data_IF_115511998783
#
_entry.id   IF_115511998783
#
_cell.length_a   1.000
_cell.length_b   1.000
_cell.length_c   1.000
_cell.angle_alpha   90.00
_cell.angle_beta   90.00
_cell.angle_gamma   90.00
#
_symmetry.space_group_name_H-M   'P 1'
#
loop_
_entity.id
_entity.type
_entity.pdbx_description
1 polymer ?
#
# COMPACT_ATOMS: atom_id res chain seq x y z
N UNK A 1 -19.35 -9.12 -18.73
CA UNK A 1 -18.56 -8.11 -17.86
C UNK A 1 -19.40 -8.33 -15.96
N UNK A 2 -18.77 -8.55 -15.56
CA UNK A 2 -19.53 -8.42 -13.54
C UNK A 2 -19.22 -6.90 -13.03
N UNK A 3 -19.85 -6.09 -12.82
CA UNK A 3 -19.92 -4.62 -11.95
C UNK A 3 -19.89 -5.60 -10.87
N UNK A 4 -18.90 -4.42 -9.94
CA UNK A 4 -18.60 -4.93 -8.62
C UNK A 4 -18.61 -3.61 -7.52
N UNK A 5 -19.23 -3.88 -6.46
CA UNK A 5 -19.03 -3.45 -5.41
C UNK A 5 -18.50 -3.71 -4.09
N UNK A 6 -17.31 -2.60 -4.30
CA UNK A 6 -15.91 -3.01 -3.35
C UNK A 6 -16.64 -2.68 -2.01
N UNK A 7 -15.50 -4.01 -1.18
CA UNK A 7 -15.38 -3.60 0.57
C UNK A 7 -14.53 -2.60 1.24
N UNK A 8 -15.98 -1.48 1.96
CA UNK A 8 -15.07 -0.34 2.27
C UNK A 8 -14.04 -0.84 3.93
N UNK A 9 -13.34 -0.25 3.95
CA UNK A 9 -12.70 -0.85 5.06
C UNK A 9 -12.26 0.75 6.05
N UNK A 10 -12.50 0.89 7.37
CA UNK A 10 -12.43 1.72 8.03
C UNK A 10 -11.59 2.12 9.11
N UNK A 11 -10.06 2.15 8.42
CA UNK A 11 -8.81 1.73 9.47
C UNK A 11 -9.20 3.32 9.45
N UNK A 12 -7.98 3.56 11.19
CA UNK A 12 -8.21 5.08 11.85
C UNK A 12 -7.90 6.14 10.99
N UNK A 13 -6.45 5.85 9.97
CA UNK A 13 -5.85 6.49 9.42
C UNK A 13 -6.40 7.22 8.57
N UNK A 14 -7.32 6.40 7.68
CA UNK A 14 -8.47 6.75 6.78
C UNK A 14 -8.83 8.01 6.61
N UNK A 15 -9.08 8.81 5.70
CA UNK A 15 -9.29 9.94 5.08
C UNK A 15 -11.44 9.72 4.69
N UNK A 16 -11.52 10.58 5.52
CA UNK A 16 -13.30 10.69 5.35
C UNK A 16 -14.26 11.12 4.17
N UNK A 17 -13.39 11.86 3.52
CA UNK A 17 -14.22 12.40 2.14
C UNK A 17 -13.21 12.15 0.56
N UNK A 18 -12.19 11.81 1.00
CA UNK A 18 -11.64 11.85 -0.32
C UNK A 18 -12.06 10.40 -1.17
N UNK A 19 -12.54 9.22 -0.68
CA UNK A 19 -13.38 8.32 -1.52
C UNK A 19 -14.63 8.06 -1.57
N UNK A 20 -15.57 8.91 -0.91
CA UNK A 20 -16.97 9.29 -0.79
C UNK A 20 -17.25 10.31 -1.33
N UNK A 21 -15.85 11.34 -2.06
CA UNK A 21 -16.54 11.84 -3.15
C UNK A 21 -16.02 11.41 -4.25
N UNK A 22 -14.92 10.95 -4.25
CA UNK A 22 -14.84 10.28 -5.88
C UNK A 22 -15.51 9.13 -6.55
N UNK A 23 -16.10 8.49 -5.17
CA UNK A 23 -17.06 8.04 -5.89
C UNK A 23 -18.88 8.42 -5.65
N UNK A 24 -18.82 9.58 -6.27
CA UNK A 24 -20.15 10.20 -6.05
C UNK A 24 -21.33 10.40 -4.70
N UNK A 25 -20.69 9.72 -3.67
CA UNK A 25 -21.38 9.38 -2.71
C UNK A 25 -21.49 10.70 -0.87
N UNK A 26 -22.76 11.05 -0.49
CA UNK A 26 -22.31 11.22 0.38
C UNK A 26 -22.03 11.03 1.68
N UNK A 27 -20.63 11.35 2.51
CA UNK A 27 -19.61 10.83 3.39
C UNK A 27 -20.38 10.71 4.63
N UNK A 28 -20.15 9.80 5.33
CA UNK A 28 -20.55 9.26 6.56
C UNK A 28 -19.74 9.82 8.04
N UNK A 29 -19.40 10.08 8.16
CA UNK A 29 -18.35 10.91 8.29
C UNK A 29 -17.27 10.02 9.50
N UNK A 30 -17.24 8.31 9.25
CA UNK A 30 -16.21 7.99 9.37
C UNK A 30 -15.41 7.53 8.19
N UNK A 31 -13.99 7.31 8.82
CA UNK A 31 -12.68 7.09 8.00
C UNK A 31 -13.52 6.18 6.71
N UNK A 32 -12.70 6.00 5.55
CA UNK A 32 -13.03 5.54 4.48
C UNK A 32 -11.29 5.52 3.89
N UNK A 33 -10.70 4.38 4.78
CA UNK A 33 -9.44 3.79 4.44
C UNK A 33 -8.98 3.66 3.37
N UNK A 34 -9.95 1.97 2.80
CA UNK A 34 -9.64 1.38 1.63
C UNK A 34 -11.14 0.86 1.24
N UNK A 35 -11.37 1.00 -0.60
CA UNK A 35 -12.27 0.39 -1.04
C UNK A 35 -11.69 -1.20 -1.53
N UNK A 36 -11.85 -2.37 -1.54
CA UNK A 36 -11.10 -3.73 -1.53
C UNK A 36 -12.66 -4.00 -3.06
N UNK A 37 -11.10 -4.44 -4.42
CA UNK A 37 -11.63 -4.80 -5.48
C UNK A 37 -11.45 -6.49 -5.31
N UNK A 38 -11.79 -7.71 -5.04
CA UNK A 38 -10.94 -8.85 -4.85
C UNK A 38 -11.74 -10.26 -4.11
N UNK A 39 -11.28 -11.18 -4.43
CA UNK A 39 -12.00 -12.07 -3.50
C UNK A 39 -11.26 -12.58 -2.15
N UNK A 40 -10.73 -11.56 -1.49
CA UNK A 40 -9.64 -11.63 -0.65
C UNK A 40 -10.99 -12.02 1.09
N UNK A 41 -10.76 -12.84 1.82
CA UNK A 41 -11.90 -13.01 2.83
C UNK A 41 -12.24 -12.26 3.74
N UNK A 42 -10.98 -11.32 3.93
CA UNK A 42 -11.74 -10.08 5.24
C UNK A 42 -11.65 -8.80 4.20
N UNK A 43 -12.12 -9.04 2.95
CA UNK A 43 -12.62 -7.57 1.83
C UNK A 43 -13.65 -8.02 0.59
N UNK A 44 -14.44 -8.97 1.04
CA UNK A 44 -14.82 -9.84 -0.37
C UNK A 44 -15.27 -8.50 -1.64
N UNK A 45 -15.15 -8.45 -2.79
CA UNK A 45 -16.09 -7.71 -4.12
C UNK A 45 -17.65 -8.07 -3.85
N UNK A 46 -18.49 -7.41 -3.21
CA UNK A 46 -20.21 -8.36 -4.14
C UNK A 46 -20.23 -7.67 -5.87
N UNK A 47 -20.58 -8.76 -6.55
CA UNK A 47 -21.46 -8.96 -7.75
C UNK A 47 -22.36 -7.98 -7.58
N UNK A 48 -22.30 -6.66 -8.44
CA UNK A 48 -23.27 -5.91 -8.32
C UNK A 48 -24.38 -5.92 -9.33
N UNK A 49 -24.80 -7.29 -9.18
CA UNK A 49 -26.23 -7.76 -9.83
C UNK A 49 -27.36 -7.20 -9.66
N UNK A 50 -28.33 -6.32 -10.42
CA UNK A 50 -29.35 -5.49 -9.86
C UNK A 50 -30.55 -6.39 -9.23
N UNK A 51 -30.66 -5.95 -8.13
CA UNK A 51 -31.41 -5.49 -7.23
C UNK A 51 -32.70 -6.70 -7.21
N UNK A 52 -31.98 -7.93 -7.70
CA UNK A 52 -33.72 -9.05 -8.20
C UNK A 52 -32.93 -10.19 -7.29
N UNK A 53 -31.64 -10.45 -6.44
CA UNK A 53 -31.30 -11.83 -5.96
C UNK A 53 -31.45 -11.69 -4.27
N UNK A 54 -32.01 -12.83 -3.45
CA UNK A 54 -32.60 -12.81 -2.62
C UNK A 54 -31.09 -12.63 -1.27
N UNK A 55 -29.93 -12.60 -1.48
CA UNK A 55 -28.74 -12.68 -1.42
C UNK A 55 -27.54 -12.00 -2.04
N UNK A 56 -26.72 -11.03 -1.34
CA UNK A 56 -25.09 -10.83 -2.48
C UNK A 56 -24.91 -11.89 -2.82
N UNK A 57 -24.31 -11.75 -4.00
CA UNK A 57 -23.69 -13.01 -4.84
C UNK A 57 -22.37 -12.32 -4.65
N UNK A 58 -21.13 -12.90 -4.35
CA UNK A 58 -19.42 -12.51 -4.35
C UNK A 58 -19.15 -13.07 -5.49
N UNK A 59 -17.82 -12.09 -5.52
CA UNK A 59 -17.19 -12.23 -6.84
C UNK A 59 -16.05 -13.72 -7.16
N UNK A 60 -16.06 -14.20 -5.61
CA UNK A 60 -15.34 -15.30 -5.10
C UNK A 60 -16.18 -16.77 -5.46
N UNK A 61 -17.25 -16.24 -5.51
CA UNK A 61 -18.58 -17.81 -5.98
C UNK A 61 -18.29 -17.68 -7.43
N UNK A 62 -17.55 -16.49 -8.41
CA UNK A 62 -18.04 -16.67 -9.64
C UNK A 62 -16.74 -16.86 -10.48
N UNK A 63 -15.70 -16.61 -9.48
CA UNK A 63 -14.58 -16.62 -10.48
C UNK A 63 -13.49 -17.23 -9.99
N UNK A 64 -14.11 -18.25 -8.37
CA UNK A 64 -12.60 -18.46 -7.38
C UNK A 64 -11.74 -17.53 -7.12
N UNK A 65 -10.64 -17.69 -6.77
CA UNK A 65 -9.81 -16.82 -5.47
C UNK A 65 -9.02 -16.03 -6.69
N UNK A 66 -8.88 -14.68 -6.62
CA UNK A 66 -7.49 -13.91 -7.55
C UNK A 66 -6.21 -13.74 -6.85
N UNK A 67 -5.53 -13.69 -7.30
CA UNK A 67 -3.98 -14.35 -6.83
C UNK A 67 -3.61 -12.56 -6.60
N UNK A 68 -4.76 -11.65 -6.72
CA UNK A 68 -4.37 -10.53 -6.43
C UNK A 68 -5.36 -9.94 -5.43
N UNK A 69 -5.31 -8.41 -5.13
CA UNK A 69 -6.51 -7.25 -4.36
C UNK A 69 -6.10 -6.10 -5.13
N UNK A 70 -6.77 -5.48 -5.35
CA UNK A 70 -7.06 -3.89 -5.61
C UNK A 70 -7.49 -3.07 -5.13
N UNK A 71 -7.26 -2.15 -4.67
CA UNK A 71 -7.57 -1.56 -3.41
C UNK A 71 -8.02 0.26 -4.38
N UNK A 72 -8.93 1.20 -3.61
CA UNK A 72 -8.70 2.11 -3.62
C UNK A 72 -8.49 3.09 -2.01
N UNK A 73 -7.22 3.07 -2.15
CA UNK A 73 -6.59 4.02 -1.23
C UNK A 73 -6.46 5.30 -0.60
N UNK A 74 -7.16 5.98 0.54
CA UNK A 74 -6.94 6.86 1.19
C UNK A 74 -6.52 7.40 2.42
N UNK A 75 -5.12 7.93 2.60
CA UNK A 75 -4.65 8.03 3.69
C UNK A 75 -4.93 9.89 3.97
N UNK A 76 -5.15 10.08 4.99
CA UNK A 76 -5.34 11.35 5.89
C UNK A 76 -4.08 11.03 7.43
N UNK A 77 -3.31 9.77 7.33
CA UNK A 77 -2.72 9.84 8.53
C UNK A 77 -1.30 8.82 7.73
N UNK A 78 -0.13 8.70 8.45
CA UNK A 78 0.43 8.13 7.98
C UNK A 78 0.30 6.70 8.57
N UNK A 79 0.58 5.37 7.73
CA UNK A 79 0.30 4.18 7.96
C UNK A 79 1.52 3.52 9.06
N UNK A 80 1.22 2.30 9.32
CA UNK A 80 2.66 1.81 10.57
C UNK A 80 3.98 1.33 9.26
N UNK A 81 5.11 1.86 9.89
CA UNK A 81 6.32 1.17 9.33
C UNK A 81 6.11 -0.49 9.15
N UNK A 82 6.57 -0.61 8.06
CA UNK A 82 5.85 -2.22 7.70
C UNK A 82 7.02 -2.57 6.68
N UNK A 83 6.64 -3.87 6.43
CA UNK A 83 7.80 -5.00 5.92
C UNK A 83 6.81 -6.30 5.32
N UNK A 84 6.96 -6.78 4.03
CA UNK A 84 6.25 -8.28 3.84
C UNK A 84 7.34 -9.28 3.55
N UNK A 85 6.91 -10.32 3.64
CA UNK A 85 7.90 -11.10 3.67
C UNK A 85 7.86 -11.87 1.95
N UNK A 86 9.18 -12.62 2.02
CA UNK A 86 9.27 -13.29 0.41
C UNK A 86 8.71 -14.74 0.03
N UNK A 87 8.17 -15.12 -0.59
CA UNK A 87 7.40 -16.28 -0.89
C UNK A 87 7.71 -17.44 0.19
N UNK A 88 9.47 -17.30 0.06
CA UNK A 88 9.97 -18.26 1.00
C UNK A 88 9.95 -18.05 2.58
N UNK A 89 9.64 -16.91 2.68
CA UNK A 89 9.78 -16.33 3.96
C UNK A 89 8.10 -16.80 4.74
N UNK A 90 7.04 -16.29 4.34
CA UNK A 90 6.23 -16.18 4.19
C UNK A 90 5.64 -17.76 4.55
N UNK A 91 6.30 -18.61 3.58
CA UNK A 91 5.56 -20.65 3.57
C UNK A 91 6.67 -21.03 4.86
N UNK A 92 8.20 -20.36 5.28
CA UNK A 92 8.47 -20.87 6.14
C UNK A 92 8.07 -20.32 7.66
N UNK A 93 7.75 -19.09 7.70
CA UNK A 93 6.64 -18.42 8.96
C UNK A 93 5.44 -18.93 9.37
N UNK A 94 4.63 -19.33 8.28
CA UNK A 94 3.01 -19.74 8.37
C UNK A 94 3.14 -20.90 8.85
N UNK A 95 4.42 -21.69 8.35
CA UNK A 95 4.70 -23.30 9.06
C UNK A 95 4.78 -23.27 10.01
N UNK A 96 6.11 -22.60 10.62
CA UNK A 96 6.29 -22.46 11.70
C UNK A 96 5.25 -21.84 12.92
N UNK A 97 4.47 -20.95 12.70
CA UNK A 97 2.82 -20.71 13.03
C UNK A 97 2.13 -21.95 13.83
N UNK A 98 2.30 -22.56 12.92
CA UNK A 98 1.15 -23.45 12.29
C UNK A 98 1.44 -24.82 13.35
N UNK A 99 3.14 -25.17 13.49
CA UNK A 99 3.21 -25.98 14.38
C UNK A 99 3.63 -26.06 15.66
N UNK A 100 3.53 -24.07 16.05
CA UNK A 100 3.44 -23.75 17.36
C UNK A 100 2.38 -23.57 17.55
N UNK A 101 0.74 -23.89 17.02
CA UNK A 101 -0.43 -24.21 17.51
C UNK A 101 -0.67 -22.47 17.73
N UNK A 102 -0.30 -21.57 16.96
CA UNK A 102 -0.75 -19.87 17.12
C UNK A 102 -1.74 -19.58 16.36
N UNK A 103 -3.25 -19.44 17.48
CA UNK A 103 -4.47 -19.43 16.56
C UNK A 103 -4.60 -18.33 15.25
N UNK A 104 -5.53 -19.05 14.52
CA UNK A 104 -5.31 -17.50 13.01
C UNK A 104 -5.69 -16.16 13.52
N UNK A 105 -6.60 -15.74 14.57
CA UNK A 105 -7.36 -14.61 15.01
C UNK A 105 -6.31 -14.28 16.08
N UNK A 106 -5.14 -14.99 16.51
CA UNK A 106 -4.11 -14.71 17.96
C UNK A 106 -3.71 -12.89 16.88
N UNK A 107 -4.00 -12.10 17.78
CA UNK A 107 -3.22 -10.19 17.78
C UNK A 107 -1.85 -10.57 17.20
N UNK A 108 -1.07 -11.88 18.06
CA UNK A 108 0.67 -11.95 17.73
C UNK A 108 0.62 -12.92 16.96
N UNK A 109 -0.18 -13.50 15.76
CA UNK A 109 0.26 -13.81 14.77
C UNK A 109 1.08 -13.13 13.84
N UNK A 110 1.41 -13.40 13.26
CA UNK A 110 2.72 -12.52 12.26
C UNK A 110 2.26 -13.29 10.63
N UNK A 111 2.25 -14.41 10.53
CA UNK A 111 2.47 -14.56 9.18
C UNK A 111 0.94 -15.41 9.47
N UNK A 112 0.07 -14.52 8.84
CA UNK A 112 -1.62 -14.93 8.14
C UNK A 112 -1.97 -16.04 7.10
N UNK A 113 -0.95 -15.72 6.26
CA UNK A 113 -0.99 -16.96 5.18
C UNK A 113 0.63 -17.42 4.76
N UNK A 114 0.91 -18.08 3.84
CA UNK A 114 1.80 -19.02 3.46
C UNK A 114 2.32 -18.06 1.71
N UNK A 115 1.45 -16.99 1.50
CA UNK A 115 1.77 -16.10 0.15
C UNK A 115 2.46 -15.12 0.60
N UNK A 116 3.53 -14.55 -0.31
CA UNK A 116 3.87 -13.26 -0.25
C UNK A 116 3.53 -12.12 -0.58
N UNK A 117 3.41 -10.71 -0.39
CA UNK A 117 3.05 -9.64 -0.73
C UNK A 117 3.58 -8.82 -1.40
N UNK A 118 3.40 -8.71 -2.82
CA UNK A 118 3.99 -7.40 -3.92
C UNK A 118 3.28 -6.45 -3.58
N UNK A 119 3.92 -5.25 -4.13
CA UNK A 119 2.37 -4.43 -3.73
C UNK A 119 3.21 -2.94 -4.87
N UNK A 120 1.92 -2.52 -5.46
CA UNK A 120 2.32 -1.55 -6.82
C UNK A 120 1.00 -0.68 -5.93
N UNK A 121 1.89 1.22 -5.33
CA UNK A 121 0.78 1.87 -5.46
C UNK A 121 1.01 2.68 -7.12
N UNK A 122 -0.39 3.36 -7.56
CA UNK A 122 -0.10 4.45 -7.91
C UNK A 122 -1.10 5.59 -7.76
N UNK A 123 -0.16 6.83 -7.29
CA UNK A 123 -1.04 8.16 -7.08
C UNK A 123 -1.88 8.31 -8.01
N UNK A 124 -3.09 8.78 -7.40
CA UNK A 124 -4.63 9.19 -7.82
C UNK A 124 -4.88 10.91 -7.92
N UNK A 125 -3.95 10.96 -6.07
CA UNK A 125 -3.42 12.87 -5.58
C UNK A 125 -2.15 12.56 -5.68
N UNK A 126 -1.83 13.78 -5.38
CA UNK A 126 -0.47 14.11 -4.48
C UNK A 126 -0.55 12.98 -3.14
N UNK A 127 0.66 12.18 -3.45
CA UNK A 127 0.99 11.04 -2.89
C UNK A 127 2.08 11.05 -2.06
N UNK A 128 2.30 10.70 -1.02
CA UNK A 128 3.67 10.97 0.33
C UNK A 128 4.02 10.01 0.60
N UNK A 129 5.06 8.86 0.62
CA UNK A 129 5.54 8.09 1.21
C UNK A 129 7.17 7.85 1.96
N UNK A 130 7.41 7.03 2.98
CA UNK A 130 8.73 6.48 3.13
C UNK A 130 8.83 5.23 2.47
N UNK A 131 10.24 4.92 1.77
CA UNK A 131 10.15 3.65 1.48
C UNK A 131 11.81 3.65 1.10
N UNK A 132 12.61 2.35 1.33
CA UNK A 132 13.39 2.17 1.73
C UNK A 132 14.49 2.68 2.12
N UNK A 133 15.95 2.80 1.88
CA UNK A 133 17.28 2.89 3.03
C UNK A 133 18.12 3.86 2.06
N UNK A 134 18.31 5.71 1.78
CA UNK A 134 18.96 6.19 1.17
C UNK A 134 20.57 5.67 1.25
N UNK A 135 21.28 6.40 0.44
CA UNK A 135 22.36 5.75 0.45
C UNK A 135 23.17 6.36 2.22
N UNK A 136 24.40 5.53 2.59
CA UNK A 136 25.15 6.22 3.25
C UNK A 136 25.23 7.60 3.84
N UNK A 137 25.78 7.89 2.41
CA UNK A 137 26.29 9.17 2.39
C UNK A 137 24.97 10.28 2.53
N UNK A 138 23.96 9.98 1.84
CA UNK A 138 22.67 11.14 2.27
C UNK A 138 22.02 10.75 3.21
N UNK A 139 21.91 9.84 3.72
CA UNK A 139 21.36 9.39 5.59
C UNK A 139 22.38 10.40 6.27
N UNK A 140 23.65 10.08 5.89
CA UNK A 140 24.68 11.01 6.71
C UNK A 140 23.92 12.74 6.54
N UNK A 141 24.31 12.85 5.17
CA UNK A 141 23.68 15.13 4.84
C UNK A 141 22.06 15.14 5.43
N UNK A 142 21.30 13.93 5.31
CA UNK A 142 19.54 14.11 6.06
C UNK A 142 20.23 14.53 7.71
N UNK A 143 20.59 13.33 8.08
CA UNK A 143 20.91 13.90 9.79
C UNK A 143 21.70 14.99 10.22
N UNK A 144 22.26 15.68 9.25
CA UNK A 144 23.68 17.00 9.90
C UNK A 144 22.42 18.16 9.29
N UNK A 145 21.48 17.72 8.59
CA UNK A 145 20.71 19.05 8.39
C UNK A 145 19.60 19.21 9.15
N UNK A 146 19.14 18.14 9.67
CA UNK A 146 18.29 17.64 10.65
C UNK A 146 18.87 18.16 12.52
N UNK A 147 20.01 18.54 12.59
CA UNK A 147 20.80 18.44 13.74
C UNK A 147 20.82 17.18 14.74
N UNK A 148 20.57 16.08 13.67
CA UNK A 148 20.55 14.65 14.59
C UNK A 148 22.48 14.14 14.32
N UNK A 149 23.02 14.87 15.42
CA UNK A 149 24.52 14.77 15.10
C UNK A 149 25.17 13.66 15.49
N UNK A 150 24.23 13.25 16.82
CA UNK A 150 24.76 11.50 17.43
C UNK A 150 23.88 10.29 16.09
N UNK A 151 22.96 10.83 15.82
CA UNK A 151 22.77 9.66 14.39
C UNK A 151 23.47 9.62 13.29
N UNK A 152 23.96 11.44 13.10
CA UNK A 152 24.96 11.26 11.88
C UNK A 152 26.32 10.35 12.15
N UNK A 153 27.19 10.21 13.64
CA UNK A 153 27.89 9.65 13.72
C UNK A 153 27.82 7.97 13.87
N UNK A 154 26.66 7.47 14.39
CA UNK A 154 25.89 6.60 14.38
C UNK A 154 26.24 5.85 12.99
N UNK A 155 25.62 6.30 11.93
CA UNK A 155 25.33 6.16 10.62
C UNK A 155 27.42 5.86 10.26
N UNK A 156 28.05 6.84 10.14
CA UNK A 156 29.43 6.73 9.70
C UNK A 156 30.01 5.61 10.09
N UNK A 157 29.69 5.51 11.61
CA UNK A 157 31.11 4.57 12.14
C UNK A 157 29.87 3.04 11.72
N UNK A 158 29.03 2.55 12.04
CA UNK A 158 28.32 1.56 11.88
C UNK A 158 27.24 0.92 10.68
N UNK A 159 27.19 2.49 9.93
CA UNK A 159 26.39 2.66 8.72
C UNK A 159 24.91 2.18 8.77
N UNK A 160 24.34 2.18 7.73
CA UNK A 160 22.52 2.83 7.77
C UNK A 160 21.85 1.97 8.21
N UNK A 161 22.42 0.66 7.85
CA UNK A 161 21.70 -0.76 8.39
C UNK A 161 21.47 -0.71 10.01
N UNK A 162 22.38 -0.71 10.57
CA UNK A 162 22.62 -0.49 12.46
C UNK A 162 22.48 0.39 12.77
N UNK A 163 22.59 1.73 12.06
CA UNK A 163 21.57 2.53 12.66
C UNK A 163 19.94 3.18 13.06
N UNK A 164 19.27 2.24 11.68
CA UNK A 164 17.97 2.17 11.87
C UNK A 164 17.32 1.31 12.30
N UNK A 165 18.29 0.27 12.91
CA UNK A 165 17.84 -0.99 13.74
C UNK A 165 17.55 -0.21 15.05
N UNK A 166 18.84 0.72 15.81
CA UNK A 166 18.76 0.90 16.47
C UNK A 166 17.81 2.36 17.07
N UNK A 167 17.72 2.84 16.26
CA UNK A 167 16.68 3.66 15.79
C UNK A 167 14.71 3.30 16.02
N UNK A 168 14.92 2.26 15.24
CA UNK A 168 13.67 1.14 15.44
C UNK A 168 13.77 0.20 16.64
N UNK A 169 14.86 -0.06 17.46
CA UNK A 169 14.78 -0.62 19.22
C UNK A 169 14.61 0.58 19.90
N UNK A 170 13.93 1.54 19.69
CA UNK A 170 14.04 2.83 20.60
C UNK A 170 14.92 3.21 21.14
N UNK A 171 16.24 3.56 20.68
CA UNK A 171 17.30 4.55 20.83
C UNK A 171 16.71 5.84 20.86
N UNK A 172 17.18 7.09 21.40
CA UNK A 172 16.85 7.73 21.09
C UNK A 172 17.70 8.83 20.58
N UNK A 173 17.58 9.60 19.44
CA UNK A 173 18.99 10.81 19.02
C UNK A 173 17.57 11.98 19.21
N UNK A 174 18.89 12.91 19.62
CA UNK A 174 18.39 14.55 19.46
C UNK A 174 18.29 14.93 17.97
N UNK A 175 17.18 15.31 17.33
CA UNK A 175 16.58 16.18 16.08
C UNK A 175 16.32 17.59 16.60
N UNK A 176 17.06 17.93 15.73
CA UNK A 176 16.73 19.59 16.61
C UNK A 176 16.10 20.08 15.35
N UNK A 177 16.13 19.96 13.98
CA UNK A 177 15.16 20.19 13.19
C UNK A 177 14.29 19.16 12.09
N UNK A 178 13.03 18.53 12.53
CA UNK A 178 12.28 17.46 12.16
C UNK A 178 12.44 17.38 10.81
N UNK A 179 12.60 16.64 9.45
CA UNK A 179 11.85 16.24 7.74
C UNK A 179 10.53 16.53 8.13
N UNK A 180 10.04 16.75 7.08
CA UNK A 180 8.74 16.93 6.55
C UNK A 180 7.89 15.54 7.15
N UNK A 181 9.02 14.58 6.21
CA UNK A 181 8.22 13.40 7.11
C UNK A 181 8.14 12.97 8.66
N UNK A 182 9.01 12.97 8.92
CA UNK A 182 9.23 13.00 10.14
C UNK A 182 8.89 14.11 11.30
N UNK A 183 7.88 15.18 11.30
CA UNK A 183 6.82 16.15 11.87
C UNK A 183 5.59 14.71 11.37
N UNK A 184 5.28 15.07 10.06
CA UNK A 184 4.01 14.37 10.27
C UNK A 184 4.14 12.89 11.19
N UNK A 185 5.09 11.91 10.78
CA UNK A 185 4.82 10.82 11.94
C UNK A 185 4.79 11.49 13.45
N UNK A 186 5.73 12.27 14.00
CA UNK A 186 5.12 13.17 15.43
C UNK A 186 4.12 13.50 15.85
N UNK A 187 3.37 13.95 14.81
CA UNK A 187 2.00 14.15 14.68
C UNK A 187 0.96 13.43 14.77
N UNK A 188 1.33 12.49 14.39
CA UNK A 188 0.02 11.56 15.01
C UNK A 188 0.47 10.60 15.44
N UNK A 189 1.52 9.94 16.09
CA UNK A 189 2.04 8.80 16.48
C UNK A 189 3.09 9.79 18.01
N UNK A 190 2.33 10.27 18.57
CA UNK A 190 2.98 10.65 20.34
C UNK A 190 3.34 9.60 21.11
N UNK A 191 4.26 10.12 21.65
CA UNK A 191 5.30 8.70 22.42
C UNK A 191 4.42 8.40 23.95
N UNK A 192 4.18 7.11 23.70
CA UNK A 192 3.03 6.31 24.10
C UNK A 192 4.22 5.84 25.85
N UNK A 193 5.49 6.06 25.87
CA UNK A 193 6.04 5.82 26.97
C UNK A 193 5.87 7.10 28.02
N UNK A 194 6.53 6.47 29.25
CA UNK A 194 6.20 7.67 30.31
C UNK A 194 7.79 8.39 30.51
N UNK A 195 8.18 9.61 29.37
CA UNK A 195 8.88 10.51 29.60
C UNK A 195 8.34 11.71 29.05
N UNK A 196 8.31 12.76 29.63
CA UNK A 196 7.84 13.94 29.52
C UNK A 196 7.22 14.51 28.35
N UNK A 197 6.01 14.87 28.18
CA UNK A 197 5.51 15.38 27.86
C UNK A 197 5.76 16.82 26.73
N UNK A 198 5.43 16.00 25.37
CA UNK A 198 5.54 16.69 23.76
C UNK A 198 6.96 15.78 22.49
N UNK A 199 7.33 15.17 23.53
CA UNK A 199 8.32 14.41 22.59
C UNK A 199 7.73 13.40 21.91
N UNK A 200 6.94 13.48 20.20
CA UNK A 200 6.66 12.03 19.34
C UNK A 200 7.45 11.23 19.56
N UNK A 201 6.81 9.99 18.81
CA UNK A 201 7.80 8.66 18.73
C UNK A 201 9.03 8.47 18.69
N UNK A 202 10.26 8.50 19.07
CA UNK A 202 11.65 8.66 18.96
C UNK A 202 11.71 7.98 17.54
N UNK A 203 11.44 6.94 17.51
CA UNK A 203 11.52 6.04 15.74
C UNK A 203 11.25 6.39 14.64
N UNK A 204 10.61 7.70 14.46
CA UNK A 204 10.27 9.00 13.71
C UNK A 204 11.70 9.31 13.33
N UNK A 205 12.79 9.13 13.42
CA UNK A 205 14.12 9.64 13.35
C UNK A 205 14.68 8.56 12.22
N UNK A 206 13.83 7.90 12.12
CA UNK A 206 14.01 6.88 10.94
C UNK A 206 13.57 7.37 9.32
N UNK A 207 12.96 8.44 9.48
CA UNK A 207 12.38 8.93 8.03
C UNK A 207 14.12 9.89 7.58
N UNK A 208 14.73 9.76 8.59
CA UNK A 208 15.86 10.26 7.94
C UNK A 208 16.62 9.94 7.27
N UNK A 209 16.55 7.72 7.30
CA UNK A 209 17.45 6.87 6.74
C UNK A 209 16.66 6.32 5.41
N UNK A 210 15.53 7.33 4.93
CA UNK A 210 14.46 6.67 4.10
C UNK A 210 14.66 7.80 2.86
N UNK A 211 13.86 7.07 2.08
CA UNK A 211 13.47 7.94 0.51
C UNK A 211 12.45 8.38 1.04
N UNK A 212 11.72 9.75 1.24
CA UNK A 212 11.03 10.24 1.10
C UNK A 212 10.37 10.65 0.05
N UNK A 213 9.71 9.91 -0.37
CA UNK A 213 8.72 9.98 -2.07
C UNK A 213 7.48 10.89 -2.24
N UNK A 214 7.38 11.45 -3.42
CA UNK A 214 6.02 12.28 -3.74
C UNK A 214 6.29 11.81 -4.73
N UNK A 215 4.75 11.35 -4.95
CA UNK A 215 4.17 11.43 -6.42
C UNK A 215 2.86 12.16 -6.58
N UNK A 216 2.97 12.57 -7.95
CA UNK A 216 2.14 13.17 -8.77
C UNK A 216 1.30 12.04 -9.36
N UNK A 217 0.08 12.65 -9.72
CA UNK A 217 -0.73 11.50 -10.25
C UNK A 217 -0.63 10.57 -11.67
N UNK A 218 -0.53 9.40 -11.57
CA UNK A 218 -0.23 8.73 -12.57
C UNK A 218 1.46 8.17 -12.17
N UNK A 219 2.35 8.64 -11.42
CA UNK A 219 3.45 7.80 -11.15
C UNK A 219 3.10 7.06 -10.21
N UNK A 220 4.23 6.16 -9.56
CA UNK A 220 4.05 4.90 -9.02
C UNK A 220 5.24 4.41 -7.90
N UNK A 221 5.16 3.99 -6.97
CA UNK A 221 5.94 3.08 -6.31
C UNK A 221 5.70 1.10 -6.68
N UNK A 222 6.70 0.78 -6.59
CA UNK A 222 6.65 -0.97 -6.56
C UNK A 222 7.55 -1.23 -4.81
N UNK A 223 6.75 -1.86 -4.48
CA UNK A 223 7.33 -2.54 -3.27
C UNK A 223 7.62 -4.37 -3.24
N UNK A 224 9.19 -4.44 -3.58
CA UNK A 224 9.72 -5.78 -3.21
C UNK A 224 9.15 -6.72 -2.32
N UNK A 225 9.30 -7.96 -1.46
CA UNK A 225 9.39 -8.62 -0.50
C UNK A 225 10.37 -8.05 0.26
N UNK A 226 10.48 -7.35 1.43
CA UNK A 226 11.79 -6.42 2.46
C UNK A 226 11.97 -5.48 2.34
N UNK A 227 11.07 -4.55 1.57
CA UNK A 227 10.99 -3.18 1.20
C UNK A 227 10.42 -2.71 2.48
N UNK A 228 11.38 -1.81 2.97
CA UNK A 228 10.42 -1.49 4.16
C UNK A 228 10.22 -0.05 3.72
N UNK A 229 8.56 0.07 4.29
CA UNK A 229 7.95 1.63 3.88
C UNK A 229 6.79 1.56 5.06
N UNK A 230 6.50 3.11 4.76
CA UNK A 230 4.76 3.48 4.98
C UNK A 230 4.42 4.77 4.18
N UNK A 231 3.03 4.77 4.19
CA UNK A 231 2.34 5.39 3.34
C UNK A 231 2.14 6.82 4.42
N UNK A 232 1.91 8.35 4.00
CA UNK A 232 1.97 9.37 4.72
C UNK A 232 1.03 9.98 4.49
N UNK A 233 0.45 10.23 3.32
CA UNK A 233 -0.29 11.09 3.08
C UNK A 233 -1.16 10.97 1.63
N UNK A 234 -2.08 10.95 0.96
CA UNK A 234 -2.87 11.01 -0.39
C UNK A 234 -4.10 9.86 -0.77
N UNK A 235 -4.55 9.43 -1.69
CA UNK A 235 -5.03 8.66 -2.54
C UNK A 235 -4.20 8.17 -3.49
N UNK A 236 -4.59 6.97 -3.61
CA UNK A 236 -4.15 5.87 -5.00
C UNK A 236 -4.78 4.78 -4.75
N UNK A 237 -4.40 4.00 -6.34
CA UNK A 237 -4.64 2.65 -6.25
C UNK A 237 -3.49 1.91 -6.04
N UNK A 238 -4.04 0.79 -5.06
CA UNK A 238 -2.90 -0.22 -4.14
C UNK A 238 -3.59 -1.68 -5.30
N UNK A 239 -2.46 -1.94 -5.48
CA UNK A 239 -2.40 -3.59 -6.16
C UNK A 239 -1.83 -4.43 -5.63
N UNK A 240 -1.79 -5.53 -4.70
CA UNK A 240 -1.28 -6.19 -4.11
C UNK A 240 -1.47 -7.97 -3.99
N UNK A 241 -0.72 -9.06 -3.94
CA UNK A 241 -0.61 -9.90 -3.70
C UNK A 241 -1.65 -10.16 -2.94
N UNK A 242 -2.42 -11.55 -3.03
CA UNK A 242 -3.70 -11.83 -2.21
C UNK A 242 -3.34 -12.17 -0.72
N UNK A 243 -2.46 -11.21 0.15
CA UNK A 243 -2.06 -11.92 1.47
C UNK A 243 -1.86 -11.11 2.32
N UNK A 244 -2.05 -11.28 3.60
CA UNK A 244 -2.31 -10.07 4.61
C UNK A 244 -0.79 -10.36 5.66
N UNK A 245 0.29 -10.65 5.00
CA UNK A 245 1.16 -10.74 5.81
C UNK A 245 2.09 -9.55 5.64
N UNK A 246 1.92 -8.73 7.08
CA UNK A 246 2.21 -7.63 7.58
C UNK A 246 3.13 -7.62 8.82
N UNK A 247 4.30 -7.31 8.47
CA UNK A 247 5.65 -7.14 9.82
C UNK A 247 5.81 -5.63 9.86
N UNK A 248 5.25 -5.47 11.21
CA UNK A 248 5.30 -3.99 11.72
C UNK A 248 6.39 -3.61 12.30
N UNK A 249 7.03 -2.20 12.38
CA UNK A 249 8.09 -1.92 13.47
C UNK A 249 8.18 -0.87 13.98
N UNK A 250 7.04 0.06 13.78
CA UNK A 250 6.67 1.47 14.46
C UNK A 250 5.33 1.65 14.08
N UNK A 251 5.10 2.49 14.73
CA UNK A 251 3.44 3.86 14.44
C UNK A 251 2.32 3.23 14.76
N UNK A 252 2.48 2.59 15.43
CA UNK A 252 1.09 1.03 15.41
C UNK A 252 1.03 0.79 16.55
N UNK A 253 -0.42 0.58 16.57
CA UNK A 253 -1.37 0.03 18.17
C UNK A 253 -1.57 -1.83 17.94
N UNK A 254 -1.19 -2.07 17.20
CA UNK A 254 -0.66 -3.69 16.65
C UNK A 254 0.49 -4.03 17.58
N UNK A 255 0.30 -5.11 17.33
CA UNK A 255 1.70 -6.42 17.58
C UNK A 255 2.75 -5.82 16.73
N UNK A 256 3.82 -5.50 17.33
CA UNK A 256 5.32 -5.43 16.57
C UNK A 256 6.14 -6.76 17.23
N UNK A 257 6.48 -7.96 16.57
CA UNK A 257 7.39 -8.36 16.42
C UNK A 257 8.94 -7.94 16.00
N UNK A 258 10.17 -7.28 16.42
CA UNK A 258 10.79 -6.43 15.66
C UNK A 258 12.12 -7.82 15.66
N UNK A 259 12.14 -8.64 15.81
CA UNK A 259 13.03 -9.72 15.61
C UNK A 259 12.57 -10.36 14.15
N UNK A 260 11.59 -10.57 14.43
CA UNK A 260 10.90 -11.25 12.86
C UNK A 260 10.48 -9.73 11.99
N UNK A 261 10.70 -8.84 11.87
CA UNK A 261 10.95 -7.92 11.10
C UNK A 261 11.89 -7.27 10.44
N UNK A 262 13.06 -7.31 11.91
CA UNK A 262 14.52 -7.64 10.87
C UNK A 262 14.96 -8.83 10.16
N UNK A 263 14.47 -9.67 10.48
CA UNK A 263 14.80 -11.27 9.87
C UNK A 263 13.54 -10.60 8.35
N UNK A 264 12.35 -10.40 7.92
CA UNK A 264 11.98 -10.17 6.84
C UNK A 264 12.81 -8.70 5.91
N UNK A 265 12.97 -7.95 6.90
CA UNK A 265 13.48 -6.15 6.40
C UNK A 265 14.58 -6.70 6.05
N UNK A 266 14.81 -5.49 4.01
CA UNK A 266 15.78 -5.36 3.64
C UNK A 266 16.10 -3.80 4.05
N UNK A 267 17.80 -3.55 4.43
CA UNK A 267 18.06 -2.52 5.31
C UNK A 267 19.28 -2.33 4.44
N UNK A 268 19.63 -2.59 2.64
CA UNK A 268 20.17 -2.33 1.51
C UNK A 268 19.54 -1.28 1.03
N UNK A 269 20.79 -0.33 0.86
CA UNK A 269 20.78 1.20 0.15
C UNK A 269 20.31 1.08 -1.22
N UNK A 270 19.57 1.51 -1.69
CA UNK A 270 18.81 1.89 -2.68
C UNK A 270 18.43 2.95 -3.32
N UNK A 271 18.31 2.80 -5.13
CA UNK A 271 17.59 4.13 -5.37
C UNK A 271 15.97 3.54 -5.12
N UNK A 272 15.55 5.05 -5.22
CA UNK A 272 13.91 5.56 -5.17
C UNK A 272 13.61 3.93 -6.07
N UNK A 273 12.69 3.54 -5.64
CA UNK A 273 11.24 2.30 -6.02
C UNK A 273 10.31 2.91 -6.85
N UNK A 274 10.57 3.95 -7.55
CA UNK A 274 9.46 4.74 -8.39
C UNK A 274 9.52 4.19 -9.66
N UNK A 275 8.78 4.01 -10.22
CA UNK A 275 8.29 3.69 -11.42
C UNK A 275 7.30 4.49 -12.12
N UNK A 276 7.76 4.86 -13.51
CA UNK A 276 7.20 5.48 -14.17
C UNK A 276 6.91 4.95 -15.55
N UNK A 277 5.42 5.14 -15.54
CA UNK A 277 4.61 4.62 -16.56
C UNK A 277 4.96 5.05 -18.11
N UNK A 278 5.50 3.52 -18.61
CA UNK A 278 5.69 3.49 -19.92
C UNK A 278 4.70 3.51 -21.00
N UNK A 279 4.69 4.25 -21.76
CA UNK A 279 3.88 4.62 -22.91
C UNK A 279 3.53 3.54 -23.70
N UNK A 280 2.76 2.90 -23.86
CA UNK A 280 2.02 1.83 -24.70
C UNK A 280 1.14 2.08 -25.80
N UNK A 281 0.63 3.42 -26.24
CA UNK A 281 -0.39 4.02 -27.28
C UNK A 281 -0.52 5.34 -26.26
N UNK A 282 -1.28 6.35 -27.30
CA UNK A 282 -1.52 7.35 -27.40
C UNK A 282 -2.71 7.88 -25.75
N UNK A 283 -3.37 6.73 -26.23
CA UNK A 283 -4.14 6.74 -24.64
C UNK A 283 -3.74 5.74 -23.17
N UNK A 284 -2.75 4.63 -23.55
CA UNK A 284 -2.74 3.73 -22.94
C UNK A 284 -0.91 3.85 -21.88
N UNK A 285 -0.73 3.48 -21.15
CA UNK A 285 0.85 3.40 -20.21
C UNK A 285 0.42 2.07 -19.62
N UNK A 286 1.37 1.25 -19.18
CA UNK A 286 2.10 0.19 -18.42
C UNK A 286 3.15 0.70 -17.17
N UNK A 287 2.73 0.15 -16.31
CA UNK A 287 3.67 0.13 -15.38
C UNK A 287 4.12 -1.26 -15.11
N UNK A 288 5.76 -1.29 -15.57
CA UNK A 288 6.48 -2.39 -15.78
C UNK A 288 7.23 -2.30 -14.51
N UNK A 289 7.37 -3.86 -13.78
CA UNK A 289 7.83 -4.35 -12.48
C UNK A 289 7.96 -5.98 -12.43
N UNK A 290 8.49 -6.16 -11.35
CA UNK A 290 8.67 -7.98 -11.30
C UNK A 290 7.27 -8.33 -10.59
N UNK A 291 6.34 -8.07 -10.62
CA UNK A 291 5.31 -7.88 -9.78
C UNK A 291 4.13 -8.87 -10.75
N UNK A 292 3.99 -10.07 -10.14
CA UNK A 292 2.80 -10.87 -10.77
C UNK A 292 1.74 -10.52 -11.17
N UNK A 293 1.74 -9.22 -11.34
CA UNK A 293 0.47 -8.92 -11.90
C UNK A 293 0.67 -7.74 -12.93
N UNK A 294 -0.06 -7.39 -13.85
CA UNK A 294 0.12 -6.22 -14.67
C UNK A 294 -0.90 -5.44 -14.54
N UNK A 295 -0.07 -3.85 -14.51
CA UNK A 295 -1.41 -2.89 -14.22
C UNK A 295 -1.11 -1.99 -15.58
N UNK A 296 -2.01 -1.47 -16.10
CA UNK A 296 -1.62 -0.22 -17.41
C UNK A 296 -3.09 0.79 -16.72
N UNK A 297 -2.78 2.07 -17.18
CA UNK A 297 -3.47 2.97 -17.21
C UNK A 297 -3.91 3.63 -18.44
N UNK A 298 -5.45 3.91 -18.55
CA UNK A 298 -6.09 3.89 -19.74
C UNK A 298 -6.76 5.56 -19.64
N UNK A 299 -6.26 6.59 -20.35
CA UNK A 299 -6.76 7.90 -20.81
C UNK A 299 -7.86 7.93 -21.77
N UNK A 300 -9.40 7.72 -21.49
CA UNK A 300 -9.69 7.42 -22.72
C UNK A 300 -11.05 8.76 -22.97
N UNK A 301 -10.90 8.68 -23.92
CA UNK A 301 -12.16 10.07 -24.55
C UNK A 301 -13.02 9.40 -26.05
N UNK A 302 -13.61 8.97 -25.69
CA UNK A 302 -14.56 8.54 -26.49
C UNK A 302 -14.55 6.95 -26.01
N UNK A 303 -14.35 5.83 -27.23
CA UNK A 303 -14.66 4.17 -27.60
C UNK A 303 -13.43 3.47 -26.47
N UNK A 304 -13.46 2.98 -25.75
CA UNK A 304 -12.80 1.88 -24.91
C UNK A 304 -12.69 0.55 -25.23
N UNK A 305 -11.97 -0.28 -25.76
CA UNK A 305 -12.34 -1.95 -26.15
C UNK A 305 -11.54 -2.25 -25.33
N UNK A 306 -11.75 -3.91 -24.83
CA UNK A 306 -10.69 -4.30 -24.55
C UNK A 306 -11.39 -5.76 -24.67
N UNK A 307 -10.37 -6.54 -24.52
CA UNK A 307 -10.71 -8.66 -25.07
C UNK A 307 -9.71 -8.86 -23.60
N UNK A 308 -9.76 -9.66 -22.71
CA UNK A 308 -9.31 -9.77 -21.41
C UNK A 308 -8.38 -11.79 -22.52
N UNK A 309 -7.16 -10.99 -22.28
CA UNK A 309 -6.31 -12.10 -22.55
C UNK A 309 -5.65 -13.29 -21.93
N UNK A 310 -5.90 -12.80 -20.34
CA UNK A 310 -5.02 -13.16 -19.14
C UNK A 310 -6.32 -14.07 -18.61
N UNK A 311 -5.68 -14.80 -17.49
CA UNK A 311 -6.65 -15.62 -15.97
C UNK A 311 -7.85 -14.30 -15.66
N UNK A 312 -7.42 -13.53 -15.08
CA UNK A 312 -7.86 -12.55 -14.57
C UNK A 312 -8.16 -11.17 -15.12
N UNK A 313 -9.35 -10.15 -14.82
CA UNK A 313 -9.18 -8.67 -15.43
C UNK A 313 -9.79 -8.39 -14.68
N UNK A 314 -9.46 -7.47 -14.06
CA UNK A 314 -10.04 -6.25 -13.06
C UNK A 314 -10.08 -4.69 -13.68
N UNK A 315 -10.99 -4.15 -14.22
CA UNK A 315 -11.04 -2.48 -14.54
C UNK A 315 -11.58 -1.82 -13.07
N UNK A 316 -10.38 -0.63 -12.87
CA UNK A 316 -11.21 0.43 -12.25
C UNK A 316 -11.09 1.81 -13.07
N UNK A 317 -12.32 2.34 -12.60
CA UNK A 317 -12.82 3.60 -13.05
C UNK A 317 -12.33 4.54 -11.66
N UNK A 318 -10.95 5.43 -11.86
CA UNK A 318 -10.87 6.29 -11.09
C UNK A 318 -10.93 7.57 -10.55
N UNK A 319 -11.55 8.24 -12.46
CA UNK A 319 -12.22 9.64 -12.78
C UNK A 319 -13.01 9.66 -13.50
N UNK A 320 -13.82 10.15 -13.67
CA UNK A 320 -14.93 10.38 -15.04
C UNK A 320 -15.92 9.13 -15.00
N UNK A 321 -16.36 8.60 -16.00
CA UNK A 321 -17.74 8.07 -16.76
C UNK A 321 -17.11 7.68 -17.57
N UNK A 322 -17.25 5.76 -18.12
CA UNK A 322 -17.01 4.73 -19.02
C UNK A 322 -18.12 4.37 -19.06
N UNK A 323 -19.52 4.10 -19.85
CA UNK A 323 -20.14 3.14 -19.72
C UNK A 323 -20.75 3.39 -18.45
N UNK A 324 -21.44 2.04 -17.93
CA UNK A 324 -21.82 1.68 -16.46
C UNK A 324 -21.02 2.19 -15.51
N UNK A 325 -19.57 2.08 -15.77
CA UNK A 325 -18.39 2.69 -14.53
C UNK A 325 -18.13 4.20 -14.20
N UNK A 326 -18.60 4.41 -13.08
CA UNK A 326 -18.39 6.21 -12.82
C UNK A 326 -16.80 5.68 -11.77
N UNK A 327 -16.47 7.12 -11.34
CA UNK A 327 -15.65 6.92 -10.64
C UNK A 327 -15.32 6.32 -9.22
N UNK A 328 -14.21 5.58 -8.79
CA UNK A 328 -14.66 4.73 -7.72
C UNK A 328 -15.77 3.39 -7.74
N UNK A 329 -15.63 2.81 -9.05
CA UNK A 329 -16.48 1.41 -9.21
C UNK A 329 -15.21 0.90 -10.12
N UNK A 330 -15.60 -0.53 -10.36
CA UNK A 330 -14.65 -1.50 -10.64
C UNK A 330 -15.99 -2.35 -11.29
N UNK A 331 -15.38 -3.02 -12.53
CA UNK A 331 -15.52 -4.19 -12.99
C UNK A 331 -14.92 -5.68 -13.31
N UNK A 332 -14.95 -6.57 -13.36
CA UNK A 332 -14.69 -8.13 -13.16
C UNK A 332 -14.67 -8.49 -15.04
N UNK A 333 -13.70 -8.35 -15.94
CA UNK A 333 -13.76 -9.01 -16.89
C UNK A 333 -13.81 -10.68 -17.41
N UNK A 334 -14.25 -11.76 -17.92
CA UNK A 334 -14.01 -12.64 -17.58
C UNK A 334 -12.78 -13.32 -19.42
N UNK A 335 -11.80 -14.17 -19.09
CA UNK A 335 -10.76 -14.31 -20.15
C UNK A 335 -12.11 -14.62 -21.17
N UNK A 336 -11.37 -14.18 -22.33
CA UNK A 336 -11.83 -14.14 -23.42
C UNK A 336 -13.13 -13.61 -23.65
N UNK A 337 -13.63 -12.45 -23.02
CA UNK A 337 -14.47 -12.05 -23.31
C UNK A 337 -14.17 -10.46 -23.82
N UNK A 338 -15.14 -9.43 -24.63
CA UNK A 338 -14.50 -8.58 -24.71
C UNK A 338 -16.03 -7.41 -24.55
N UNK A 339 -14.96 -5.81 -24.21
CA UNK A 339 -15.78 -4.88 -23.67
C UNK A 339 -15.95 -3.44 -24.77
N UNK A 340 -16.75 -3.30 -25.11
CA UNK A 340 -16.79 -1.70 -25.42
C UNK A 340 -17.69 -0.84 -24.76
N UNK A 341 -16.78 0.16 -24.15
CA UNK A 341 -17.53 1.09 -23.26
C UNK A 341 -16.78 2.54 -23.68
N UNK A 342 -17.90 3.45 -23.49
CA UNK A 342 -18.03 5.23 -24.21
C UNK A 342 -17.86 6.16 -23.10
N UNK A 343 -17.21 7.12 -23.45
CA UNK A 343 -16.91 8.14 -21.74
C UNK A 343 -15.68 8.88 -22.08
N UNK A 344 -15.45 9.49 -20.90
CA UNK A 344 -14.41 10.50 -20.52
C UNK A 344 -14.02 9.33 -19.12
N UNK A 345 -12.42 9.00 -19.20
CA UNK A 345 -12.63 8.33 -18.09
C UNK A 345 -10.80 8.42 -17.69
N UNK A 346 -10.07 8.13 -16.55
CA UNK A 346 -9.37 7.14 -16.42
C UNK A 346 -9.30 6.38 -15.97
N UNK A 347 -9.08 4.89 -16.32
CA UNK A 347 -8.98 3.69 -16.13
C UNK A 347 -8.29 3.11 -15.62
N UNK A 348 -7.93 1.99 -14.64
CA UNK A 348 -7.25 1.05 -14.84
C UNK A 348 -7.45 -0.25 -15.26
N UNK A 349 -6.26 -0.98 -15.85
CA UNK A 349 -6.63 -2.37 -15.65
C UNK A 349 -5.13 -3.25 -15.03
N UNK A 350 -6.00 -4.13 -14.53
CA UNK A 350 -5.29 -5.05 -13.52
C UNK A 350 -5.33 -6.51 -13.96
N UNK A 351 -4.46 -7.00 -14.04
CA UNK A 351 -4.23 -8.63 -14.91
C UNK A 351 -3.25 -9.15 -14.21
N UNK A 352 -3.50 -10.64 -13.78
CA UNK A 352 -2.82 -11.83 -13.69
C UNK A 352 -3.56 -13.03 -14.97
#
# INVERSE_FOLDING_TARGET
MLRLRGAVQHYAWGDRYALPAMMEITADGRPWAEVWYGTHPRGQAQVDESLHLPAPTYLVDQVGELPFIVKLLAAAQPLSLQVHPSSAQAAAGFAREEALGVPHDSPRRVYADDRAKPEMVVAISEFEALCGFVTQRDAIAACEAAGATRLAAHVREHGSADAARAVLRGEKFTVDSPSAAMRQLLEHYPDSGAGESGAGDSRAAVALLMHHVRLSPGEALYLEAGEVHTYLYGTALEVQGSSDNVMRAAFTEKHVDLDEFFAVASFAERGTPTIVAERVSDTSAAYRCAAPFQVMRHEVHGTFALTANRAHTLLVCTSGRLGSLSAGSAAYLPRGESVALEGTATLYTVSA
#
